data_IF_422854363293
#
_entry.id   IF_422854363293
#
_cell.length_a   1.000
_cell.length_b   1.000
_cell.length_c   1.000
_cell.angle_alpha   90.00
_cell.angle_beta   90.00
_cell.angle_gamma   90.00
#
_symmetry.space_group_name_H-M   'P 1'
#
loop_
_entity.id
_entity.type
_entity.pdbx_description
1 polymer ?
#
# COMPACT_ATOMS: atom_id res chain seq x y z
N UNK A 1 20.51 1.10 13.48
CA UNK A 1 19.19 1.52 14.61
C UNK A 1 17.94 1.35 14.23
N UNK A 2 17.41 0.33 13.90
CA UNK A 2 16.18 0.01 13.55
C UNK A 2 14.72 -0.31 14.46
N UNK A 3 14.91 0.58 15.70
CA UNK A 3 14.12 0.44 16.89
C UNK A 3 13.03 1.46 16.54
N UNK A 4 11.53 1.39 16.47
CA UNK A 4 11.00 2.63 16.28
C UNK A 4 10.24 2.81 17.79
N UNK A 5 10.46 4.10 18.06
CA UNK A 5 9.83 4.22 19.44
C UNK A 5 8.53 4.85 19.20
N UNK A 6 7.41 4.41 20.00
CA UNK A 6 5.99 4.67 19.46
C UNK A 6 5.46 6.20 20.97
N UNK A 7 5.66 7.50 20.99
CA UNK A 7 5.38 7.93 21.37
C UNK A 7 4.15 7.94 22.69
N UNK A 8 2.99 7.89 21.42
CA UNK A 8 1.98 7.65 21.86
C UNK A 8 1.56 6.40 22.90
N UNK A 9 1.91 4.80 22.25
CA UNK A 9 2.43 4.06 22.86
C UNK A 9 3.09 3.84 24.38
N UNK A 10 4.00 5.08 24.48
CA UNK A 10 5.01 4.27 25.07
C UNK A 10 5.96 2.88 25.15
N UNK A 11 5.97 2.55 23.93
CA UNK A 11 6.85 1.40 23.69
C UNK A 11 7.57 1.51 22.58
N UNK A 12 8.76 0.41 22.69
CA UNK A 12 9.50 0.40 21.52
C UNK A 12 9.45 -0.75 20.83
N UNK A 13 9.19 -1.01 19.51
CA UNK A 13 9.61 -1.69 18.67
C UNK A 13 10.82 -2.33 17.94
N UNK A 14 11.15 -3.31 17.46
CA UNK A 14 12.63 -3.69 16.91
C UNK A 14 12.20 -4.14 15.68
N UNK A 15 12.53 -3.48 14.43
CA UNK A 15 12.15 -3.70 12.83
C UNK A 15 12.73 -4.74 12.56
N UNK A 16 14.11 -5.22 13.49
CA UNK A 16 14.92 -6.36 12.63
C UNK A 16 14.67 -8.02 13.64
N UNK A 17 13.12 -7.80 13.87
CA UNK A 17 12.65 -8.89 14.75
C UNK A 17 11.35 -8.99 13.85
N UNK A 18 11.24 -10.09 13.22
CA UNK A 18 10.28 -10.92 12.58
C UNK A 18 9.40 -11.55 13.72
N UNK A 19 7.85 -10.54 13.41
CA UNK A 19 6.97 -10.74 14.71
C UNK A 19 5.61 -11.65 13.83
N UNK A 20 5.99 -11.56 12.76
CA UNK A 20 5.05 -12.02 11.56
C UNK A 20 5.62 -13.49 10.22
N UNK A 21 4.91 -13.99 10.35
CA UNK A 21 5.03 -15.05 8.92
C UNK A 21 4.33 -15.05 7.79
N UNK A 22 4.96 -15.65 6.73
CA UNK A 22 4.11 -16.10 5.18
C UNK A 22 2.58 -16.67 5.71
N UNK A 23 1.99 -16.17 4.90
CA UNK A 23 0.67 -16.99 4.81
C UNK A 23 -0.06 -16.04 6.33
N UNK A 24 0.23 -15.75 7.32
CA UNK A 24 -0.12 -15.20 8.44
C UNK A 24 -0.94 -14.10 7.91
N UNK A 25 -2.26 -14.19 8.38
CA UNK A 25 -3.50 -12.80 8.34
C UNK A 25 -3.17 -11.87 9.75
N UNK A 26 -3.36 -10.84 8.81
CA UNK A 26 -2.80 -9.43 9.77
C UNK A 26 -4.26 -8.34 9.42
N UNK A 27 -4.50 -7.65 10.21
CA UNK A 27 -5.41 -6.55 10.27
C UNK A 27 -4.86 -5.42 10.30
N UNK A 28 -5.26 -4.32 9.37
CA UNK A 28 -5.56 -2.68 9.82
C UNK A 28 -6.39 -2.03 10.18
N UNK A 29 -5.87 -1.58 11.57
CA UNK A 29 -6.43 -1.59 12.52
C UNK A 29 -6.53 0.43 12.42
N UNK A 30 -7.97 0.91 12.87
CA UNK A 30 -7.68 2.48 12.61
C UNK A 30 -8.33 3.07 11.14
N UNK A 31 -8.29 2.44 10.31
CA UNK A 31 -8.80 2.97 8.92
C UNK A 31 -9.95 1.84 8.67
N UNK A 32 -9.76 1.27 7.51
CA UNK A 32 -10.89 0.18 6.91
C UNK A 32 -11.33 -1.07 7.73
N UNK A 33 -10.82 -1.21 8.68
CA UNK A 33 -10.47 -2.75 9.42
C UNK A 33 -9.92 -3.71 8.13
N UNK A 34 -9.65 -3.52 7.49
CA UNK A 34 -9.24 -4.71 6.44
C UNK A 34 -8.34 -5.56 6.52
N UNK A 35 -8.23 -7.22 6.42
CA UNK A 35 -7.68 -7.78 6.58
C UNK A 35 -6.16 -8.14 5.35
N UNK A 36 -5.32 -8.60 5.54
CA UNK A 36 -4.44 -8.94 4.43
C UNK A 36 -3.61 -10.30 5.06
N UNK A 37 -3.15 -10.66 4.26
CA UNK A 37 -2.24 -11.95 4.17
C UNK A 37 -1.12 -11.67 3.82
N UNK A 38 0.14 -11.87 4.85
CA UNK A 38 1.79 -11.56 3.91
C UNK A 38 2.21 -12.94 3.14
N UNK A 39 2.23 -12.04 2.13
CA UNK A 39 2.59 -13.09 1.02
C UNK A 39 4.47 -13.31 0.43
N UNK A 40 5.14 -12.30 1.09
CA UNK A 40 6.08 -12.19 1.20
C UNK A 40 7.10 -11.72 2.25
N UNK A 41 7.84 -11.25 2.86
CA UNK A 41 8.81 -10.99 4.35
C UNK A 41 10.31 -11.14 3.29
N UNK A 42 10.55 -9.69 3.05
CA UNK A 42 12.17 -9.29 2.88
C UNK A 42 12.95 -8.87 3.69
N UNK A 43 14.01 -9.15 3.78
CA UNK A 43 14.94 -8.46 4.94
C UNK A 43 15.97 -8.01 4.44
N UNK A 44 16.27 -6.75 4.32
CA UNK A 44 17.72 -6.14 4.11
C UNK A 44 18.17 -5.00 4.87
N UNK A 45 19.25 -4.38 4.72
CA UNK A 45 20.61 -3.91 5.54
C UNK A 45 19.16 -2.60 6.44
N UNK A 46 17.72 -2.26 6.02
CA UNK A 46 17.15 -1.28 6.34
C UNK A 46 16.38 -2.14 6.91
N UNK A 47 15.45 -3.19 7.33
CA UNK A 47 14.76 -4.01 8.14
C UNK A 47 13.86 -5.02 7.54
N UNK A 48 12.95 -5.16 8.42
CA UNK A 48 12.40 -6.20 7.64
C UNK A 48 11.12 -5.55 6.72
N UNK A 49 10.80 -5.68 5.54
CA UNK A 49 9.76 -5.30 5.03
C UNK A 49 8.52 -6.60 4.45
N UNK A 50 7.51 -6.69 5.02
CA UNK A 50 6.28 -7.72 4.82
C UNK A 50 4.95 -6.81 4.06
N UNK A 51 5.24 -8.13 2.80
CA UNK A 51 4.50 -7.95 1.25
C UNK A 51 3.38 -8.33 1.65
N UNK A 52 1.74 -7.29 2.05
CA UNK A 52 1.12 -7.88 1.71
C UNK A 52 0.20 -7.84 0.84
N UNK A 53 -1.07 -8.45 0.79
CA UNK A 53 -2.45 -8.58 -0.50
C UNK A 53 -3.33 -8.58 0.99
N UNK A 54 -4.63 -7.46 0.28
CA UNK A 54 -5.61 -7.38 0.93
C UNK A 54 -6.60 -8.48 0.30
N UNK A 55 -7.34 -9.35 1.31
CA UNK A 55 -8.20 -10.00 1.36
C UNK A 55 -9.46 -10.43 0.65
N UNK A 56 -9.88 -8.61 0.47
CA UNK A 56 -11.11 -8.17 -0.55
C UNK A 56 -10.84 -7.94 -1.57
N UNK A 57 -9.81 -6.79 -1.48
CA UNK A 57 -9.82 -5.56 -2.35
C UNK A 57 -8.86 -6.13 -3.20
N UNK A 58 -7.96 -7.09 -2.53
CA UNK A 58 -6.55 -8.01 -3.61
C UNK A 58 -5.79 -6.92 -4.18
N UNK A 59 -5.53 -5.69 -3.01
CA UNK A 59 -4.80 -4.62 -3.53
C UNK A 59 -3.64 -5.03 -2.23
N UNK A 60 -2.07 -4.72 -3.48
CA UNK A 60 -0.54 -4.90 -2.90
C UNK A 60 -0.62 -3.89 -1.73
N UNK A 61 -0.17 -3.95 -0.48
CA UNK A 61 0.67 -3.42 0.53
C UNK A 61 1.87 -3.82 0.93
N UNK A 62 2.59 -2.94 1.63
CA UNK A 62 3.77 -3.00 2.35
C UNK A 62 4.02 -2.48 3.65
N UNK A 63 4.54 -3.02 4.36
CA UNK A 63 4.39 -2.59 5.70
C UNK A 63 6.21 -2.82 5.90
N UNK A 64 6.36 -2.18 7.03
CA UNK A 64 7.59 -2.49 7.86
C UNK A 64 7.69 -3.22 9.41
N UNK A 65 6.62 -3.11 9.98
CA UNK A 65 6.09 -2.87 11.20
C UNK A 65 4.63 -3.41 11.17
N UNK A 66 4.52 -4.70 11.89
CA UNK A 66 3.29 -5.27 12.70
C UNK A 66 3.45 -5.72 13.95
N UNK A 67 2.17 -5.03 14.34
CA UNK A 67 2.50 -5.52 16.00
C UNK A 67 1.32 -6.37 16.41
N UNK A 68 1.86 -7.05 17.81
CA UNK A 68 0.89 -7.63 18.11
C UNK A 68 -0.34 -6.97 18.67
N UNK A 69 -2.29 -7.23 18.07
CA UNK A 69 -3.22 -7.11 18.57
C UNK A 69 -3.49 -6.90 20.38
N UNK A 70 -2.94 -7.64 21.35
CA UNK A 70 -3.10 -7.76 22.23
C UNK A 70 -2.48 -5.77 23.13
N UNK A 71 -1.46 -5.68 22.45
CA UNK A 71 -0.74 -4.23 22.07
C UNK A 71 -0.85 -3.06 21.55
N UNK A 72 -2.26 -3.37 21.01
CA UNK A 72 -3.22 -2.21 19.69
C UNK A 72 -2.70 -0.80 20.35
N UNK A 73 -2.34 0.31 19.81
CA UNK A 73 -2.51 1.29 19.80
C UNK A 73 -2.38 2.10 18.78
N UNK A 74 -3.70 2.91 18.43
CA UNK A 74 -3.39 3.31 17.19
C UNK A 74 -3.36 3.29 15.90
N UNK A 75 -3.50 4.04 14.83
CA UNK A 75 -3.35 3.27 13.31
C UNK A 75 -2.52 2.02 13.21
N UNK A 76 -2.25 1.14 12.66
CA UNK A 76 -1.44 0.56 11.66
C UNK A 76 -2.06 -1.13 11.44
N UNK A 77 -0.82 -1.92 11.38
CA UNK A 77 -1.08 -3.23 10.99
C UNK A 77 -0.74 -4.01 12.21
N UNK A 78 -2.34 -5.24 12.51
CA UNK A 78 -1.60 -5.62 13.34
C UNK A 78 -2.06 -7.28 13.25
N UNK A 79 -1.55 -8.18 14.05
CA UNK A 79 -1.37 -9.59 13.82
C UNK A 79 -1.94 -10.46 15.33
N UNK A 80 -2.90 -11.31 15.20
CA UNK A 80 -3.87 -11.49 16.29
C UNK A 80 -2.70 -12.82 17.09
N UNK A 81 -1.86 -12.41 18.06
CA UNK A 81 -0.93 -12.70 19.34
C UNK A 81 -1.43 -13.92 19.84
N UNK A 82 -3.03 -14.24 19.92
CA UNK A 82 -3.32 -15.25 21.33
C UNK A 82 -3.99 -16.25 20.24
N UNK A 83 -4.79 -15.84 18.85
CA UNK A 83 -5.06 -16.99 17.94
C UNK A 83 -4.64 -16.31 16.69
N UNK A 84 -3.52 -16.82 16.55
CA UNK A 84 -2.63 -16.28 14.61
C UNK A 84 -2.94 -17.02 13.99
N UNK A 85 -4.27 -16.30 12.68
CA UNK A 85 -4.55 -17.09 11.36
C UNK A 85 -3.50 -17.46 10.11
N UNK A 86 -3.65 -18.70 10.21
CA UNK A 86 -2.73 -19.03 8.49
C UNK A 86 -3.70 -19.17 7.63
N UNK A 87 -3.15 -18.65 6.19
CA UNK A 87 -4.21 -19.48 5.00
C UNK A 87 -3.69 -20.24 4.58
N UNK A 88 -4.07 -21.27 3.39
CA UNK A 88 -3.59 -22.29 3.01
C UNK A 88 -2.47 -21.39 2.16
N UNK A 89 -1.48 -22.17 1.87
CA UNK A 89 0.15 -21.64 0.65
C UNK A 89 -1.15 -21.60 -0.92
N UNK A 90 -1.98 -22.70 -1.19
CA UNK A 90 -2.33 -22.18 -2.62
C UNK A 90 -3.31 -20.88 -2.57
N UNK A 91 -3.92 -20.84 -1.98
CA UNK A 91 -5.00 -19.53 -1.45
C UNK A 91 -4.64 -18.60 -1.38
N UNK A 92 -3.43 -18.23 -0.56
CA UNK A 92 -2.23 -17.14 -0.90
C UNK A 92 -1.79 -16.84 -2.09
N UNK A 93 -1.31 -18.50 -2.82
CA UNK A 93 -1.02 -18.16 -4.30
C UNK A 93 -2.06 -17.69 -5.22
N UNK A 94 -3.67 -18.30 -4.92
CA UNK A 94 -4.45 -17.98 -5.96
C UNK A 94 -4.58 -16.29 -5.89
N UNK A 95 -4.46 -16.19 -4.58
CA UNK A 95 -4.93 -14.31 -4.34
C UNK A 95 -3.87 -13.47 -4.73
N UNK A 96 -2.84 -13.83 -4.88
CA UNK A 96 -2.10 -13.41 -5.62
C UNK A 96 -1.67 -13.43 -6.81
N UNK A 97 -1.95 -14.13 -7.58
CA UNK A 97 -2.65 -13.95 -8.98
C UNK A 97 -3.43 -13.50 -9.60
N UNK A 98 -4.63 -13.33 -8.55
CA UNK A 98 -6.02 -12.30 -8.77
C UNK A 98 -5.45 -11.21 -8.40
N UNK A 99 -4.87 -10.87 -7.59
CA UNK A 99 -4.65 -9.31 -7.21
C UNK A 99 -3.58 -9.14 -8.35
N UNK A 100 -2.23 -9.75 -8.56
CA UNK A 100 -1.46 -9.20 -9.79
C UNK A 100 -2.50 -9.18 -11.37
N UNK A 101 -3.00 -9.89 -11.55
CA UNK A 101 -4.59 -9.79 -12.79
C UNK A 101 -4.89 -8.53 -12.51
N UNK A 102 -5.90 -7.76 -11.59
CA UNK A 102 -6.21 -6.82 -10.95
C UNK A 102 -5.72 -5.50 -11.35
N UNK A 103 -4.07 -5.63 -10.99
CA UNK A 103 -2.96 -4.54 -10.93
C UNK A 103 -3.07 -4.16 -12.24
N UNK A 104 -3.12 -5.30 -12.82
CA UNK A 104 -2.20 -5.17 -14.42
C UNK A 104 -3.83 -4.28 -15.11
N UNK A 105 -4.77 -4.82 -15.58
CA UNK A 105 -5.83 -4.35 -15.78
C UNK A 105 -6.40 -3.08 -15.28
N UNK A 106 -6.12 -2.22 -13.51
CA UNK A 106 -6.09 -1.18 -13.21
C UNK A 106 -4.87 0.00 -14.09
N UNK A 107 -3.75 -0.65 -14.17
CA UNK A 107 -2.21 -0.23 -14.57
C UNK A 107 -2.77 0.20 -16.13
N UNK A 108 -3.55 -0.38 -17.15
CA UNK A 108 -4.47 -0.40 -18.62
C UNK A 108 -4.98 0.63 -18.80
N UNK A 109 -6.07 0.72 -17.62
CA UNK A 109 -7.13 1.33 -18.19
C UNK A 109 -6.37 3.03 -16.97
N UNK A 110 -5.67 2.64 -16.04
CA UNK A 110 -4.71 4.39 -15.91
C UNK A 110 -4.16 4.97 -17.07
N UNK A 111 -3.49 4.30 -17.60
CA UNK A 111 -2.67 4.64 -18.80
C UNK A 111 -3.36 4.87 -19.78
N UNK A 112 -4.66 4.64 -20.37
CA UNK A 112 -5.45 5.25 -21.56
C UNK A 112 -6.13 6.49 -21.20
N UNK A 113 -6.34 6.61 -19.35
CA UNK A 113 -6.84 7.84 -19.40
C UNK A 113 -5.73 8.66 -19.30
N UNK A 114 -4.99 8.62 -19.17
CA UNK A 114 -3.73 9.17 -19.10
C UNK A 114 -3.46 9.80 -20.24
N UNK A 115 -3.31 8.72 -21.54
CA UNK A 115 -3.49 9.31 -22.89
C UNK A 115 -4.15 10.07 -23.36
N UNK A 116 -5.67 10.16 -22.67
CA UNK A 116 -7.03 10.32 -22.55
C UNK A 116 -6.59 12.00 -22.26
N UNK A 117 -6.57 12.23 -21.11
CA UNK A 117 -5.82 13.05 -20.40
C UNK A 117 -5.09 14.46 -21.44
N UNK A 118 -3.72 13.64 -21.58
CA UNK A 118 -2.31 14.28 -22.68
C UNK A 118 -2.98 14.95 -23.67
N UNK A 119 -4.09 14.40 -24.46
CA UNK A 119 -4.58 14.55 -25.41
C UNK A 119 -5.45 16.01 -25.07
N UNK A 120 -6.49 15.88 -24.26
CA UNK A 120 -7.16 17.04 -23.62
C UNK A 120 -6.42 18.40 -23.49
N UNK A 121 -5.20 17.76 -22.64
CA UNK A 121 -4.63 18.90 -22.13
C UNK A 121 -3.67 19.47 -23.45
N UNK A 122 -3.37 18.92 -24.92
CA UNK A 122 -2.67 19.67 -26.04
C UNK A 122 -3.85 20.13 -26.61
N UNK A 123 -4.79 19.96 -26.77
CA UNK A 123 -6.47 20.85 -26.99
C UNK A 123 -6.35 21.60 -26.59
N UNK A 124 -6.31 21.87 -25.19
CA UNK A 124 -6.46 22.96 -24.34
C UNK A 124 -5.11 24.03 -24.41
N UNK A 125 -3.89 23.12 -24.43
CA UNK A 125 -3.05 24.53 -24.73
C UNK A 125 -3.08 25.36 -26.30
N UNK A 126 -3.08 24.39 -27.49
CA UNK A 126 -3.59 25.24 -28.07
C UNK A 126 -4.81 25.81 -28.41
N UNK A 127 -5.94 25.69 -27.88
CA UNK A 127 -6.68 27.00 -27.75
C UNK A 127 -6.38 28.19 -26.87
N UNK A 128 -5.73 27.98 -25.35
CA UNK A 128 -5.84 28.69 -24.99
C UNK A 128 -4.42 29.89 -25.85
N UNK A 129 -3.41 29.09 -26.49
CA UNK A 129 -2.31 30.08 -27.32
C UNK A 129 -3.15 30.74 -28.13
N UNK A 130 -4.55 30.58 -28.48
CA UNK A 130 -5.06 31.56 -29.65
C UNK A 130 -6.01 32.82 -28.96
N UNK A 131 -6.32 32.52 -27.68
CA UNK A 131 -7.15 33.55 -26.77
C UNK A 131 -5.37 34.48 -25.94
N UNK A 132 -4.65 34.15 -25.58
CA UNK A 132 -3.57 34.49 -25.13
C UNK A 132 -2.71 35.60 -25.58
N UNK A 133 -2.84 37.54 -25.65
CA UNK A 133 -1.87 37.89 -26.37
C UNK A 133 -0.69 37.79 -26.45
N UNK A 134 0.04 38.42 -28.17
CA UNK A 134 1.40 38.02 -28.09
C UNK A 134 2.44 39.03 -26.99
N UNK A 135 1.83 40.07 -26.81
CA UNK A 135 2.32 40.89 -25.30
C UNK A 135 1.84 40.78 -24.24
N UNK A 136 1.26 39.58 -23.60
CA UNK A 136 1.17 38.60 -22.47
C UNK A 136 2.31 38.33 -21.80
N UNK A 137 2.76 38.73 -20.43
CA UNK A 137 3.83 38.36 -19.63
C UNK A 137 3.45 37.01 -19.18
N UNK A 138 1.84 37.26 -18.54
CA UNK A 138 1.83 35.86 -17.56
C UNK A 138 0.22 35.08 -18.02
N UNK A 139 -0.18 34.22 -17.74
CA UNK A 139 -1.28 33.90 -17.62
C UNK A 139 -1.69 32.67 -16.62
N UNK A 140 -3.09 33.55 -15.76
CA UNK A 140 -3.07 33.05 -14.38
C UNK A 140 -4.91 32.35 -14.91
N UNK A 141 -4.47 30.93 -14.48
CA UNK A 141 -5.08 29.97 -14.78
C UNK A 141 -5.88 29.84 -13.46
#
# INVERSE_FOLDING_TARGET
MNKVHLLGANRSYDRDVQTVSVNQVVVLEGYSYDSYVVYEVTRDKWGITYHLVNLETHEFHTSDLIRPLSEKFGIGIYYDDANPKFLDPLETAALLTQAKEKKAEAERKAEEASEEYERIAKIGAERLRLLVPTDAKAVII
#
